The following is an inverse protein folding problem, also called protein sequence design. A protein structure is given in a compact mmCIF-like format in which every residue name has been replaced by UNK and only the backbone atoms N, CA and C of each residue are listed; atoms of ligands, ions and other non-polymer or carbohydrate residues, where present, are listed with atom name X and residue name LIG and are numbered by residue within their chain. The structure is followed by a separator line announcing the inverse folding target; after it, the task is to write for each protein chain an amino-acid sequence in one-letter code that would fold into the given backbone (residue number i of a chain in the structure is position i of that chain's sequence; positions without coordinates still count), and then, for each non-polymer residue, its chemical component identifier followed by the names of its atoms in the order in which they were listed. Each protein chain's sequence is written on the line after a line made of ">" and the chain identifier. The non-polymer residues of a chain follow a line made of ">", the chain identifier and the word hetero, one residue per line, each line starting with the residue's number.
data_IF_578286312393
#
_entry.id   IF_578286312393
#
_cell.length_a   1.000
_cell.length_b   1.000
_cell.length_c   1.000
_cell.angle_alpha   90.00
_cell.angle_beta   90.00
_cell.angle_gamma   90.00
#
_symmetry.space_group_name_H-M   'P 1'
#
loop_
_entity.id
_entity.type
_entity.pdbx_description
1 polymer ?
#
# COMPACT_ATOMS: atom_id res chain seq x y z
N UNK A 1 5.71 -19.35 -11.13
CA UNK A 1 4.37 -19.41 -9.94
C UNK A 1 5.03 -18.78 -8.47
N UNK A 2 5.51 -19.64 -8.09
CA UNK A 2 6.04 -19.37 -6.22
C UNK A 2 7.27 -18.37 -6.63
N UNK A 3 8.02 -18.47 -7.18
CA UNK A 3 9.59 -17.69 -7.65
C UNK A 3 8.85 -16.00 -7.76
N UNK A 4 7.98 -16.15 -8.30
CA UNK A 4 7.52 -14.64 -8.87
C UNK A 4 6.43 -14.09 -7.94
N UNK A 5 5.72 -14.74 -6.99
CA UNK A 5 5.19 -14.71 -6.21
C UNK A 5 6.11 -13.76 -4.60
N UNK A 6 7.11 -14.87 -4.53
CA UNK A 6 8.32 -14.02 -3.48
C UNK A 6 8.69 -12.90 -4.22
N UNK A 7 9.18 -12.65 -5.51
CA UNK A 7 9.63 -11.17 -5.61
C UNK A 7 8.59 -10.24 -5.73
N UNK A 8 7.42 -10.74 -6.41
CA UNK A 8 6.36 -9.46 -5.92
C UNK A 8 6.53 -9.05 -4.24
N UNK A 9 5.91 -10.04 -3.50
CA UNK A 9 5.86 -9.72 -2.31
C UNK A 9 7.21 -9.10 -1.59
N UNK A 10 8.93 -9.57 -1.83
CA UNK A 10 9.55 -8.73 -1.84
C UNK A 10 9.97 -7.24 -2.59
N UNK A 11 9.08 -7.21 -3.60
CA UNK A 11 9.02 -5.45 -3.49
C UNK A 11 8.02 -4.65 -2.83
N UNK A 12 7.44 -5.46 -2.65
CA UNK A 12 5.88 -4.57 -1.56
C UNK A 12 6.62 -4.49 -0.27
N UNK A 13 7.72 -5.40 0.49
CA UNK A 13 8.43 -5.14 1.43
C UNK A 13 9.35 -3.74 1.38
N UNK A 14 10.07 -3.70 0.44
CA UNK A 14 11.01 -2.97 -0.39
C UNK A 14 10.17 -1.30 0.00
N UNK A 15 9.15 -1.23 -0.62
CA UNK A 15 8.16 -0.32 -1.12
C UNK A 15 7.72 0.33 0.49
N UNK A 16 7.48 -0.45 0.93
CA UNK A 16 6.92 -0.44 2.29
C UNK A 16 7.86 0.11 3.52
N UNK A 17 9.06 -0.52 3.20
CA UNK A 17 10.16 -0.35 4.14
C UNK A 17 10.49 1.30 3.60
N UNK A 18 10.70 1.31 2.80
CA UNK A 18 11.50 2.42 1.86
C UNK A 18 11.41 4.21 2.74
N UNK A 19 10.02 4.42 2.82
CA UNK A 19 8.84 5.63 3.56
C UNK A 19 9.57 6.10 4.91
N UNK A 20 9.28 4.90 5.64
CA UNK A 20 9.76 4.61 7.03
C UNK A 20 11.07 4.68 7.48
N UNK A 21 12.01 4.38 6.16
CA UNK A 21 13.89 4.43 6.61
C UNK A 21 13.96 6.33 5.87
N UNK A 22 13.94 6.26 4.91
CA UNK A 22 14.36 7.58 4.16
C UNK A 22 13.73 8.73 4.90
N UNK A 23 12.49 9.08 5.12
CA UNK A 23 11.83 10.06 6.04
C UNK A 23 11.02 9.60 7.39
N UNK A 24 11.41 9.14 7.74
CA UNK A 24 10.70 8.33 9.67
C UNK A 24 9.89 9.38 10.03
N UNK A 25 9.93 11.09 10.23
CA UNK A 25 9.59 11.84 11.04
C UNK A 25 8.67 12.71 10.07
N UNK A 26 8.03 11.97 8.44
CA UNK A 26 7.17 12.83 7.77
C UNK A 26 6.08 11.06 7.40
N UNK A 27 6.63 9.96 7.50
CA UNK A 27 6.05 9.02 7.90
C UNK A 27 4.87 8.63 9.39
N UNK A 28 6.15 9.34 10.77
CA UNK A 28 5.12 9.19 11.68
C UNK A 28 3.59 10.75 11.67
N UNK A 29 4.33 11.76 11.01
CA UNK A 29 3.18 12.80 10.68
C UNK A 29 2.20 12.01 9.52
N UNK A 30 2.29 11.60 8.64
CA UNK A 30 0.89 10.94 7.80
C UNK A 30 0.51 10.00 8.63
N UNK A 31 0.89 8.95 9.10
CA UNK A 31 -0.05 8.34 10.05
C UNK A 31 -1.19 8.76 11.27
N UNK A 32 -0.34 9.80 11.74
CA UNK A 32 -1.11 10.52 12.59
C UNK A 32 -2.34 11.10 11.86
N UNK A 33 -2.31 11.75 11.00
CA UNK A 33 -3.00 12.22 9.99
C UNK A 33 -4.31 10.97 9.81
N UNK A 34 -3.57 10.02 9.11
CA UNK A 34 -4.33 8.97 8.82
C UNK A 34 -5.38 8.21 10.25
N UNK A 35 -4.58 8.63 11.33
CA UNK A 35 -5.28 7.68 12.68
C UNK A 35 -7.08 8.60 12.77
N UNK A 36 -7.05 10.12 12.34
CA UNK A 36 -8.16 11.31 12.72
C UNK A 36 -9.16 10.89 11.19
N UNK A 37 -8.51 10.32 10.38
CA UNK A 37 -9.95 9.39 9.43
C UNK A 37 -10.57 8.67 9.50
N UNK A 38 -11.91 9.15 9.91
CA UNK A 38 -13.46 7.92 10.02
C UNK A 38 -12.72 6.84 8.88
N UNK A 39 -13.20 5.72 9.81
CA UNK A 39 -12.87 4.55 9.53
C UNK A 39 -13.69 3.63 8.04
N UNK A 40 -14.70 4.82 7.66
CA UNK A 40 -15.56 4.48 6.54
C UNK A 40 -14.81 4.77 5.31
N UNK A 41 -14.17 6.07 5.86
CA UNK A 41 -13.53 6.64 4.30
C UNK A 41 -12.25 6.10 4.12
N UNK A 42 -11.55 5.30 5.59
CA UNK A 42 -10.63 4.22 4.90
C UNK A 42 -10.86 3.18 4.30
N UNK A 43 -12.15 2.25 4.82
CA UNK A 43 -12.57 1.58 4.50
C UNK A 43 -12.88 1.50 2.45
N UNK A 44 -13.54 2.64 2.30
CA UNK A 44 -13.91 2.91 1.03
C UNK A 44 -12.45 3.36 0.29
N UNK A 45 -11.58 3.76 1.05
CA UNK A 45 -9.69 4.22 0.18
C UNK A 45 -9.32 2.92 -0.13
N UNK A 46 -9.39 1.97 0.97
CA UNK A 46 -8.73 0.38 0.59
C UNK A 46 -9.75 0.19 -0.31
N UNK A 47 -10.61 -0.48 -0.52
CA UNK A 47 -11.65 -0.87 -1.49
C UNK A 47 -11.90 -0.54 -2.94
N UNK A 48 -11.67 0.91 -3.25
CA UNK A 48 -11.04 1.24 -4.20
C UNK A 48 -9.39 1.23 -4.68
N UNK A 49 -8.62 1.10 -3.60
CA UNK A 49 -6.97 0.65 -4.00
C UNK A 49 -6.98 -0.77 -4.76
N UNK A 50 -8.11 -1.68 -3.81
CA UNK A 50 -7.76 -2.77 -3.96
C UNK A 50 -8.60 -3.34 -5.08
N UNK A 51 -9.63 -2.21 -6.06
CA UNK A 51 -10.74 -2.55 -7.11
C UNK A 51 -9.42 -2.66 -8.20
N UNK A 52 -8.85 -1.11 -8.18
CA UNK A 52 -8.35 -0.87 -9.00
C UNK A 52 -6.77 -1.79 -9.55
N UNK A 53 -6.33 -1.82 -8.52
CA UNK A 53 -5.18 -3.13 -8.51
C UNK A 53 -5.59 -4.46 -9.37
N UNK A 54 -6.67 -4.76 -8.54
CA UNK A 54 -7.51 -5.94 -9.57
C UNK A 54 -7.70 -5.91 -11.30
N UNK A 55 -8.08 -4.38 -11.57
CA UNK A 55 -8.43 -3.95 -12.90
C UNK A 55 -7.26 -4.23 -13.69
N UNK A 56 -6.13 -3.39 -12.62
CA UNK A 56 -4.76 -3.07 -13.84
C UNK A 56 -4.10 -4.64 -13.76
N UNK A 57 -4.29 -5.40 -12.88
CA UNK A 57 -3.63 -6.99 -13.18
C UNK A 57 -4.80 -7.79 -13.95
N UNK A 58 -6.12 -7.79 -14.36
CA UNK A 58 -6.92 -8.09 -15.38
C UNK A 58 -6.36 -7.55 -16.74
N UNK A 59 -5.59 -6.44 -16.81
CA UNK A 59 -5.45 -5.39 -18.27
C UNK A 59 -4.32 -5.79 -18.64
N UNK A 60 -3.59 -6.28 -17.62
CA UNK A 60 -1.42 -6.23 -18.00
C UNK A 60 -1.46 -7.84 -18.24
N UNK A 61 -2.49 -8.68 -17.60
CA UNK A 61 -2.48 -10.29 -17.68
C UNK A 61 -3.37 -10.54 -19.30
#
# INVERSE_FOLDING_TARGET
>A
MWPDLLRALALVLVIEGLMPFLAPERWREMMLRLSDVDGRSLRVFGGVLIGVGVLLLQFIH
#
